data_IF_697423209904
#
_entry.id   IF_697423209904
#
_cell.length_a   1.000
_cell.length_b   1.000
_cell.length_c   1.000
_cell.angle_alpha   90.00
_cell.angle_beta   90.00
_cell.angle_gamma   90.00
#
_symmetry.space_group_name_H-M   'P 1'
#
loop_
_entity.id
_entity.type
_entity.pdbx_description
1 polymer ?
#
# COMPACT_ATOMS: atom_id res chain seq x y z
N UNK A 1 15.32 42.91 -9.85
CA UNK A 1 15.49 42.69 -11.01
C UNK A 1 16.97 41.95 -11.65
N UNK A 2 17.56 41.03 -11.77
CA UNK A 2 16.63 39.96 -12.49
C UNK A 2 17.61 38.66 -12.23
N UNK A 3 16.36 37.58 -11.61
CA UNK A 3 16.91 36.23 -11.52
C UNK A 3 16.82 35.60 -13.00
N UNK A 4 18.15 35.20 -13.61
CA UNK A 4 17.96 34.17 -14.58
C UNK A 4 19.08 33.23 -14.69
N UNK A 5 18.25 31.99 -13.98
CA UNK A 5 19.27 30.83 -13.76
C UNK A 5 19.32 30.22 -15.21
N UNK A 6 20.95 30.14 -15.44
CA UNK A 6 20.80 29.02 -16.80
C UNK A 6 21.43 27.70 -16.57
N UNK A 7 20.77 26.64 -16.77
CA UNK A 7 21.06 25.12 -16.90
C UNK A 7 19.76 24.24 -16.95
N UNK A 8 19.37 23.90 -17.68
CA UNK A 8 20.18 22.61 -18.35
C UNK A 8 20.80 21.50 -17.14
N UNK A 9 19.54 20.46 -17.23
CA UNK A 9 19.33 19.08 -16.67
C UNK A 9 20.16 18.62 -15.66
N UNK A 10 20.37 19.42 -14.37
CA UNK A 10 21.19 19.30 -13.35
C UNK A 10 20.84 19.74 -12.56
N UNK A 11 19.60 19.64 -11.56
CA UNK A 11 19.72 19.94 -10.66
C UNK A 11 19.39 18.78 -9.37
N UNK A 12 20.14 18.18 -8.33
CA UNK A 12 19.95 17.88 -7.30
C UNK A 12 18.34 17.60 -6.45
N UNK A 13 18.27 18.58 -6.46
CA UNK A 13 15.95 18.73 -6.32
C UNK A 13 15.27 18.55 -7.18
N UNK A 14 15.74 17.87 -8.42
CA UNK A 14 14.44 17.13 -9.31
C UNK A 14 15.16 15.70 -9.11
N UNK A 15 15.88 15.11 -8.48
CA UNK A 15 16.71 13.51 -8.25
C UNK A 15 15.68 12.98 -7.32
N UNK A 16 15.99 14.31 -6.29
CA UNK A 16 15.44 13.54 -4.70
C UNK A 16 13.92 13.41 -4.55
N UNK A 17 12.97 14.10 -6.04
CA UNK A 17 11.36 13.93 -5.67
C UNK A 17 10.98 12.55 -6.32
N UNK A 18 12.12 11.76 -6.97
CA UNK A 18 11.88 10.18 -7.54
C UNK A 18 11.60 9.28 -6.81
N UNK A 19 12.43 9.64 -5.83
CA UNK A 19 12.77 8.36 -4.57
C UNK A 19 11.96 8.26 -3.45
N UNK A 20 10.68 9.05 -3.25
CA UNK A 20 10.12 9.27 -2.17
C UNK A 20 8.71 8.08 -2.56
N UNK A 21 8.84 6.82 -3.55
CA UNK A 21 8.13 5.80 -3.79
C UNK A 21 7.91 5.37 -1.84
N UNK A 22 6.84 5.76 -1.44
CA UNK A 22 6.40 5.68 -0.27
C UNK A 22 5.71 3.96 -0.20
N UNK A 23 6.78 3.05 0.51
CA UNK A 23 6.18 1.71 0.52
C UNK A 23 4.85 1.49 1.26
N UNK A 24 4.02 1.08 0.12
CA UNK A 24 2.73 0.83 0.65
C UNK A 24 2.06 -0.21 2.00
N UNK A 25 1.19 0.32 2.02
CA UNK A 25 0.86 -0.43 3.51
C UNK A 25 0.18 -1.66 3.62
N UNK A 26 -0.34 -1.89 2.13
CA UNK A 26 -1.16 -3.28 2.16
C UNK A 26 -0.43 -3.79 0.42
N UNK A 27 -0.17 -4.86 0.21
CA UNK A 27 0.02 -5.13 -1.02
C UNK A 27 -0.65 -6.83 -1.49
N UNK A 28 -1.29 -6.72 -2.26
CA UNK A 28 -2.38 -8.30 -3.00
C UNK A 28 -1.66 -8.89 -4.14
N UNK A 29 -1.43 -10.55 -3.74
CA UNK A 29 -1.00 -11.22 -4.09
C UNK A 29 -2.45 -12.19 -4.62
N UNK A 30 -2.48 -12.07 -6.06
CA UNK A 30 -3.12 -12.55 -6.62
C UNK A 30 -3.05 -14.19 -7.15
N UNK A 31 -3.68 -15.11 -6.83
CA UNK A 31 -3.46 -16.91 -6.54
C UNK A 31 -4.73 -17.44 -7.75
N UNK A 32 -5.46 -16.46 -8.54
CA UNK A 32 -6.49 -16.96 -9.10
C UNK A 32 -7.89 -17.41 -8.43
N UNK A 33 -7.84 -18.28 -7.56
CA UNK A 33 -9.24 -18.65 -6.41
C UNK A 33 -9.33 -18.06 -5.16
N UNK A 34 -8.09 -16.95 -4.97
CA UNK A 34 -7.93 -16.99 -3.66
C UNK A 34 -6.85 -15.61 -3.93
N UNK A 35 -6.88 -14.43 -3.00
CA UNK A 35 -5.77 -13.24 -3.00
C UNK A 35 -5.06 -13.30 -1.70
N UNK A 36 -4.03 -13.04 -1.74
CA UNK A 36 -3.48 -12.74 -0.11
C UNK A 36 -3.58 -11.59 -0.07
N UNK A 37 -3.64 -10.43 1.23
CA UNK A 37 -3.69 -9.44 1.41
C UNK A 37 -2.53 -9.10 2.34
N UNK A 38 -1.27 -9.14 2.21
CA UNK A 38 -0.31 -8.59 3.02
C UNK A 38 -0.07 -7.36 3.62
N UNK A 39 -0.26 -7.17 5.27
CA UNK A 39 -0.57 -5.71 5.82
C UNK A 39 1.50 -5.56 6.13
N UNK A 40 1.91 -4.59 5.68
CA UNK A 40 3.41 -4.48 5.29
C UNK A 40 3.72 -3.42 6.60
N UNK A 41 2.75 -2.56 6.83
CA UNK A 41 3.08 -1.89 8.11
C UNK A 41 2.97 -2.24 9.16
N UNK A 42 2.83 -1.24 10.10
CA UNK A 42 2.31 -1.77 11.49
C UNK A 42 1.10 -1.12 11.58
N UNK A 43 0.14 -0.01 11.10
CA UNK A 43 -0.92 0.84 10.94
C UNK A 43 -2.30 -0.57 10.07
N UNK A 44 -1.45 -1.36 8.61
CA UNK A 44 -1.86 -2.38 8.33
C UNK A 44 -2.34 -3.34 9.05
N UNK A 45 -1.26 -3.52 9.97
CA UNK A 45 -1.43 -4.61 11.05
C UNK A 45 -2.92 -4.36 12.08
N UNK A 46 -2.62 -3.12 12.58
CA UNK A 46 -3.70 -2.79 13.41
C UNK A 46 -5.58 -2.39 12.78
N UNK A 47 -5.16 -1.83 11.03
CA UNK A 47 -6.72 -1.99 10.12
C UNK A 47 -6.88 -3.68 10.19
N UNK A 48 -6.50 -4.68 9.91
CA UNK A 48 -6.42 -5.71 9.69
C UNK A 48 -7.22 -6.32 11.24
N UNK A 49 -6.33 -6.25 12.14
CA UNK A 49 -7.09 -6.55 13.80
C UNK A 49 -8.23 -5.70 14.04
N UNK A 50 -8.54 -4.91 13.14
CA UNK A 50 -9.92 -3.89 13.43
C UNK A 50 -11.01 -4.71 12.60
N UNK A 51 -10.83 -4.58 11.01
CA UNK A 51 -11.57 -5.24 10.33
C UNK A 51 -11.62 -6.21 9.63
N UNK A 52 -10.94 -7.44 10.42
CA UNK A 52 -10.75 -8.53 9.53
C UNK A 52 -11.48 -10.01 10.33
N UNK A 53 -11.93 -10.45 10.31
CA UNK A 53 -12.58 -11.27 11.49
C UNK A 53 -11.02 -12.48 12.33
N UNK A 54 -11.20 -12.68 13.55
CA UNK A 54 -9.65 -13.11 14.11
C UNK A 54 -10.47 -14.56 13.53
N UNK A 55 -11.33 -15.09 13.30
CA UNK A 55 -11.10 -16.41 12.57
C UNK A 55 -11.04 -16.68 10.74
N UNK A 56 -10.50 -15.28 10.58
CA UNK A 56 -10.31 -15.56 8.62
C UNK A 56 -8.59 -16.63 8.52
N UNK A 57 -8.75 -16.80 7.16
CA UNK A 57 -7.42 -17.91 7.49
C UNK A 57 -5.98 -16.78 6.83
N UNK A 58 -5.16 -17.40 7.94
CA UNK A 58 -3.93 -16.28 7.52
C UNK A 58 -3.02 -17.32 7.21
N UNK A 59 -1.95 -16.63 6.19
CA UNK A 59 -0.98 -16.93 5.50
C UNK A 59 0.28 -16.66 5.71
N UNK A 60 1.45 -17.24 6.58
CA UNK A 60 2.46 -16.63 6.89
C UNK A 60 2.10 -15.34 8.26
N UNK A 61 3.11 -14.38 8.88
CA UNK A 61 3.25 -13.76 9.59
C UNK A 61 1.95 -12.70 9.31
N UNK A 62 1.98 -12.15 8.13
CA UNK A 62 1.19 -10.84 7.90
C UNK A 62 -0.09 -10.89 6.82
N UNK A 63 -0.40 -12.07 6.41
CA UNK A 63 -1.16 -12.26 5.32
C UNK A 63 -2.49 -12.83 5.87
N UNK A 64 -3.16 -12.12 4.88
CA UNK A 64 -4.92 -12.65 5.07
C UNK A 64 -5.25 -13.09 4.05
N UNK A 65 -6.13 -14.52 3.54
CA UNK A 65 -6.19 -15.12 2.51
C UNK A 65 -7.87 -14.31 2.72
N UNK A 66 -8.04 -14.32 1.37
CA UNK A 66 -9.47 -13.15 0.65
C UNK A 66 -9.81 -13.77 -0.32
N UNK A 67 -10.85 -13.97 -0.55
CA UNK A 67 -12.00 -14.30 -1.01
C UNK A 67 -11.87 -13.32 -2.41
N UNK A 68 -12.13 -13.29 -3.86
CA UNK A 68 -12.10 -12.39 -4.93
C UNK A 68 -13.25 -11.61 -4.68
N UNK A 69 -14.46 -12.08 -4.25
CA UNK A 69 -15.53 -11.66 -4.13
C UNK A 69 -15.21 -10.08 -3.47
N UNK A 70 -14.53 -10.61 -2.19
CA UNK A 70 -14.48 -9.28 -1.04
C UNK A 70 -13.91 -8.21 -0.91
N UNK A 71 -12.65 -8.39 -2.09
CA UNK A 71 -11.29 -7.58 -2.23
C UNK A 71 -11.66 -6.35 -2.69
N UNK A 72 -12.48 -5.90 -3.53
CA UNK A 72 -13.21 -4.84 -3.67
C UNK A 72 -13.21 -3.50 -2.53
N UNK A 73 -14.32 -4.52 -1.97
CA UNK A 73 -14.79 -3.81 -0.52
C UNK A 73 -13.94 -3.33 0.51
N UNK A 74 -12.92 -4.71 1.02
CA UNK A 74 -11.63 -4.10 1.57
C UNK A 74 -10.79 -3.46 1.31
N UNK A 75 -10.54 -3.23 -0.19
CA UNK A 75 -9.70 -2.33 -0.44
C UNK A 75 -10.08 -0.92 -0.35
N UNK A 76 -11.50 -0.88 -0.68
CA UNK A 76 -11.98 0.51 -0.73
C UNK A 76 -11.77 0.90 1.12
N UNK A 77 -12.07 0.09 2.44
CA UNK A 77 -11.93 0.38 3.06
C UNK A 77 -10.76 0.81 3.90
N UNK A 78 -9.47 0.22 3.21
CA UNK A 78 -8.29 0.68 3.21
C UNK A 78 -8.02 1.96 2.87
N UNK A 79 -8.65 2.32 1.58
CA UNK A 79 -8.50 3.50 1.09
C UNK A 79 -8.85 4.71 2.31
N UNK A 80 -10.71 4.80 2.45
CA UNK A 80 -11.38 5.24 3.10
C UNK A 80 -10.50 5.76 4.59
N UNK A 81 -9.77 4.71 4.48
CA UNK A 81 -9.21 5.08 6.55
C UNK A 81 -7.77 5.96 5.54
N UNK A 82 -7.22 6.07 4.59
CA UNK A 82 -6.20 6.64 3.96
C UNK A 82 -4.72 5.92 4.17
N UNK A 83 -5.07 4.42 4.27
CA UNK A 83 -4.16 3.64 4.00
C UNK A 83 -3.85 3.37 2.24
N UNK A 84 -2.90 3.20 1.95
CA UNK A 84 -2.61 2.27 0.72
C UNK A 84 -1.84 1.06 0.69
N UNK A 85 -2.71 1.30 -1.12
CA UNK A 85 -2.77 -0.43 -1.26
C UNK A 85 -2.11 -0.57 -3.29
N UNK A 86 -0.89 -1.68 -3.17
CA UNK A 86 -0.34 -2.19 -4.38
C UNK A 86 -1.08 -2.97 -4.87
#
# INVERSE_FOLDING_TARGET
MNMRSPCGWRCARCRAQVLAASTPDFSVANHGSILILHALTEAAREWVDAHIPEDAMMWGTNGTVVEPRYIADIVEGIRSDGLTVR
#
